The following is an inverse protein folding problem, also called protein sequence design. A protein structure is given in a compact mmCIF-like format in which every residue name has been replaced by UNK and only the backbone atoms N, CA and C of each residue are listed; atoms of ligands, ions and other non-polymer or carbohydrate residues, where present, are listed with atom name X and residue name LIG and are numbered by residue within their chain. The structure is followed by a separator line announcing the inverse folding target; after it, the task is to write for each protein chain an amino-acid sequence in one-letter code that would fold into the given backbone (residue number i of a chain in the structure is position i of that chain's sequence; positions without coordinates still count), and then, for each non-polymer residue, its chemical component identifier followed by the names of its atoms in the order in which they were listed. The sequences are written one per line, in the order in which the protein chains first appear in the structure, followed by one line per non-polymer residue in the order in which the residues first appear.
data_IF_042988284353
#
_entry.id   IF_042988284353
#
_cell.length_a   1.000
_cell.length_b   1.000
_cell.length_c   1.000
_cell.angle_alpha   90.00
_cell.angle_beta   90.00
_cell.angle_gamma   90.00
#
_symmetry.space_group_name_H-M   'P 1'
#
loop_
_entity.id
_entity.type
_entity.pdbx_description
1 polymer ?
#
# COMPACT_ATOMS: atom_id res chain seq x y z
N UNK A 1 -14.73 9.83 11.87
CA UNK A 1 -14.98 9.10 11.29
C UNK A 1 -15.23 9.66 9.46
N UNK A 2 -14.56 8.88 8.80
CA UNK A 2 -13.94 9.64 7.24
C UNK A 2 -15.59 8.29 6.36
N UNK A 3 -16.80 8.90 6.30
CA UNK A 3 -18.07 7.99 5.94
C UNK A 3 -18.14 8.34 4.57
N UNK A 4 -18.12 7.11 3.53
CA UNK A 4 -17.58 6.88 2.07
C UNK A 4 -18.65 7.64 1.68
N UNK A 5 -19.19 8.83 1.75
CA UNK A 5 -20.34 9.92 1.40
C UNK A 5 -19.72 10.78 0.92
N UNK A 6 -18.24 10.99 1.30
CA UNK A 6 -17.54 12.45 1.13
C UNK A 6 -15.97 12.14 0.01
N UNK A 7 -16.11 10.92 -0.13
CA UNK A 7 -14.81 10.74 -1.44
C UNK A 7 -14.58 11.52 -2.32
N UNK A 8 -15.56 11.60 -3.30
CA UNK A 8 -15.02 12.34 -4.05
C UNK A 8 -15.21 13.76 -4.26
N UNK A 9 -15.51 14.35 -3.38
CA UNK A 9 -15.14 15.95 -2.89
C UNK A 9 -13.80 15.88 -2.31
N UNK A 10 -13.51 14.93 -1.69
CA UNK A 10 -12.20 15.06 -0.67
C UNK A 10 -11.17 14.59 -1.83
N UNK A 11 -11.44 14.35 -3.63
CA UNK A 11 -10.94 13.64 -4.23
C UNK A 11 -10.25 15.31 -5.13
N UNK A 12 -11.29 15.63 -4.98
CA UNK A 12 -11.69 17.01 -5.65
C UNK A 12 -10.84 18.02 -4.84
N UNK A 13 -10.61 18.10 -4.03
CA UNK A 13 -10.17 19.25 -2.83
C UNK A 13 -8.35 18.38 -3.22
N UNK A 14 -8.77 17.52 -2.89
CA UNK A 14 -7.26 17.13 -3.33
C UNK A 14 -6.15 17.15 -4.41
N UNK A 15 -7.34 17.44 -5.35
CA UNK A 15 -6.84 17.29 -6.79
C UNK A 15 -6.47 18.96 -7.61
N UNK A 16 -7.15 19.69 -6.36
CA UNK A 16 -6.98 21.25 -7.04
C UNK A 16 -6.04 21.73 -5.64
N UNK A 17 -5.50 21.06 -4.68
CA UNK A 17 -4.83 21.69 -3.42
C UNK A 17 -3.56 20.84 -3.89
N UNK A 18 -3.29 19.54 -4.49
CA UNK A 18 -1.71 19.09 -4.24
C UNK A 18 -1.22 19.16 -5.95
N UNK A 19 -0.20 19.91 -6.27
CA UNK A 19 0.17 20.19 -7.29
C UNK A 19 1.36 18.77 -7.36
N UNK A 20 1.04 17.96 -8.25
CA UNK A 20 1.76 17.10 -9.07
C UNK A 20 3.02 16.95 -8.31
N UNK A 21 3.78 18.04 -7.53
CA UNK A 21 5.49 17.50 -6.86
C UNK A 21 4.71 17.74 -5.42
N UNK A 22 3.74 17.26 -5.10
CA UNK A 22 3.46 16.57 -3.55
C UNK A 22 3.21 14.98 -3.65
N UNK A 23 2.66 14.75 -5.21
CA UNK A 23 1.95 13.33 -5.32
C UNK A 23 3.20 12.26 -4.57
N UNK A 24 4.22 12.37 -4.17
CA UNK A 24 5.43 11.71 -4.23
C UNK A 24 5.24 11.26 -2.27
N UNK A 25 4.81 12.45 -1.85
CA UNK A 25 4.80 12.65 -0.45
C UNK A 25 3.48 12.16 0.07
N UNK A 26 2.30 12.72 -0.94
CA UNK A 26 1.12 11.95 -0.10
C UNK A 26 0.96 10.07 -0.36
N UNK A 27 1.72 9.94 -1.57
CA UNK A 27 1.87 8.30 -1.88
C UNK A 27 2.85 7.99 -0.23
N UNK A 28 3.81 8.58 -0.16
CA UNK A 28 4.33 7.76 1.31
C UNK A 28 3.62 8.02 2.60
N UNK A 29 2.49 9.50 2.52
CA UNK A 29 1.71 9.02 3.92
C UNK A 29 0.83 8.35 3.67
N UNK A 30 -0.04 8.07 2.31
CA UNK A 30 -0.72 6.80 2.55
C UNK A 30 -0.29 5.29 3.30
N UNK A 31 0.86 5.20 2.42
CA UNK A 31 1.36 3.65 2.65
C UNK A 31 1.48 3.51 3.73
N UNK A 32 2.62 4.87 4.89
CA UNK A 32 3.05 4.50 5.87
C UNK A 32 2.28 4.94 6.97
N UNK A 33 1.20 5.64 6.99
CA UNK A 33 0.40 6.38 8.27
C UNK A 33 -0.89 6.28 8.06
N UNK A 34 -1.16 5.56 6.77
CA UNK A 34 -2.80 5.08 6.22
C UNK A 34 -2.71 3.48 6.40
N UNK A 35 -2.78 2.99 5.45
CA UNK A 35 -2.59 1.32 4.72
C UNK A 35 -2.09 0.72 5.80
N UNK A 36 -0.68 1.15 6.15
CA UNK A 36 -0.24 -0.01 7.77
C UNK A 36 -1.14 -0.43 8.78
N UNK A 37 -1.69 0.76 8.85
CA UNK A 37 -2.44 0.81 10.44
C UNK A 37 -4.34 0.55 10.51
N UNK A 38 -4.46 1.24 9.07
CA UNK A 38 -6.13 1.10 8.87
C UNK A 38 -6.34 -0.26 8.01
N UNK A 39 -6.69 -1.23 8.03
CA UNK A 39 -6.39 -2.08 7.08
C UNK A 39 -8.30 -2.37 7.01
N UNK A 40 -9.42 -1.81 7.64
CA UNK A 40 -10.39 -1.74 7.67
C UNK A 40 -10.77 -0.85 6.31
N UNK A 41 -10.04 0.71 6.25
CA UNK A 41 -10.27 1.32 4.85
C UNK A 41 -9.49 0.68 3.98
N UNK A 42 -8.57 -0.36 3.34
CA UNK A 42 -8.10 -1.02 2.18
C UNK A 42 -8.96 -0.61 0.77
N UNK A 43 -9.96 -0.87 1.44
CA UNK A 43 -11.25 -0.81 -0.05
C UNK A 43 -11.37 0.33 -0.24
N UNK A 44 -11.61 1.19 0.47
CA UNK A 44 -11.86 2.33 1.04
C UNK A 44 -10.30 3.84 -0.40
N UNK A 45 -9.17 3.23 0.23
CA UNK A 45 -8.13 3.46 -0.18
C UNK A 45 -7.82 2.89 -2.12
N UNK A 46 -8.41 1.72 -1.92
CA UNK A 46 -7.85 1.24 -3.56
C UNK A 46 -9.29 1.78 -4.27
N UNK A 47 -10.50 2.07 -3.80
CA UNK A 47 -11.22 2.60 -4.46
C UNK A 47 -10.92 4.27 -5.34
N UNK A 48 -10.33 4.80 -3.97
CA UNK A 48 -9.73 6.12 -4.15
C UNK A 48 -8.52 6.67 -5.10
N UNK A 49 -7.54 5.04 -5.25
CA UNK A 49 -6.83 5.28 -6.49
C UNK A 49 -7.37 4.99 -8.08
N UNK A 50 -8.45 4.42 -7.98
CA UNK A 50 -9.33 4.12 -8.98
C UNK A 50 -9.80 5.01 -9.73
N UNK A 51 -10.45 6.24 -8.62
CA UNK A 51 -10.81 7.41 -8.76
C UNK A 51 -10.11 8.47 -9.56
N UNK A 52 -9.18 8.20 -8.48
CA UNK A 52 -8.06 9.45 -9.06
C UNK A 52 -7.54 9.01 -10.58
N UNK A 53 -7.34 7.91 -10.99
CA UNK A 53 -6.89 7.37 -12.69
C UNK A 53 -5.34 8.17 -13.02
N UNK A 54 -4.67 8.36 -11.61
CA UNK A 54 -3.31 8.61 -12.22
C UNK A 54 -2.37 7.25 -12.17
N UNK A 55 -1.74 6.82 -12.87
CA UNK A 55 -0.90 6.07 -13.45
C UNK A 55 0.46 6.25 -12.64
N UNK A 56 0.95 7.67 -12.67
CA UNK A 56 2.36 7.58 -11.82
C UNK A 56 1.66 7.72 -10.25
N UNK A 57 1.13 8.08 -9.97
CA UNK A 57 0.96 8.22 -8.31
C UNK A 57 0.47 6.75 -8.41
N UNK A 58 -0.09 5.50 -8.88
CA UNK A 58 -0.17 4.64 -8.82
C UNK A 58 0.89 3.54 -8.74
N UNK A 59 1.73 4.17 -9.27
CA UNK A 59 3.07 3.63 -9.20
C UNK A 59 3.91 4.08 -8.09
N UNK A 60 3.87 5.57 -7.98
CA UNK A 60 4.83 6.08 -6.42
C UNK A 60 3.79 4.91 -5.23
N UNK A 61 2.46 4.88 -5.08
CA UNK A 61 1.89 3.94 -3.97
C UNK A 61 2.55 2.48 -4.24
N UNK A 62 2.17 1.55 -5.20
CA UNK A 62 3.19 0.36 -5.19
C UNK A 62 4.56 0.69 -4.90
N UNK A 63 4.98 1.24 -5.78
CA UNK A 63 7.02 1.46 -5.30
C UNK A 63 7.00 1.57 -3.40
N UNK A 64 6.17 2.61 -2.92
CA UNK A 64 6.41 2.84 -1.26
C UNK A 64 5.77 1.56 -0.76
N UNK A 65 4.53 0.63 -1.22
CA UNK A 65 4.66 -0.85 0.11
C UNK A 65 5.08 -1.51 -0.75
N UNK A 66 5.98 -1.46 -1.50
CA UNK A 66 7.31 -2.35 -1.39
C UNK A 66 8.51 -2.11 -0.50
N UNK A 67 8.49 -1.04 -0.49
CA UNK A 67 9.76 -0.25 0.66
C UNK A 67 9.32 -0.85 2.15
N UNK A 68 8.13 0.01 2.11
CA UNK A 68 7.92 -0.83 3.83
C UNK A 68 7.85 -1.95 3.84
N UNK A 69 7.55 -2.97 2.83
CA UNK A 69 7.10 -4.48 3.06
C UNK A 69 8.69 -5.22 3.53
N UNK A 70 9.93 -4.81 2.05
CA UNK A 70 11.40 -4.95 2.18
C UNK A 70 11.92 -4.95 3.74
N UNK A 71 11.14 -3.25 4.31
CA UNK A 71 12.43 -2.89 5.62
C UNK A 71 11.69 -3.62 6.13
N UNK A 72 10.30 -4.14 6.63
CA UNK A 72 9.88 -4.88 7.78
C UNK A 72 10.34 -6.27 7.50
N UNK A 73 10.70 -6.85 6.13
CA UNK A 73 11.33 -8.08 5.81
C UNK A 73 12.91 -7.97 6.12
N UNK A 74 13.48 -7.06 6.27
CA UNK A 74 14.84 -6.97 6.98
C UNK A 74 15.26 -6.73 8.34
N UNK A 75 14.07 -6.08 8.68
CA UNK A 75 14.96 -6.09 10.15
C UNK A 75 14.20 -7.15 10.67
N UNK A 76 15.82 -7.21 11.93
CA UNK A 76 15.91 -8.42 12.39
C UNK A 76 14.90 -8.97 13.44
N UNK A 77 14.64 -10.69 12.26
CA UNK A 77 13.30 -11.23 13.08
C UNK A 77 13.11 -11.49 14.59
N UNK A 78 14.59 -11.40 15.21
CA UNK A 78 14.48 -11.87 16.34
C UNK A 78 14.13 -10.62 17.45
N UNK A 79 14.15 -9.14 17.22
CA UNK A 79 13.49 -7.91 17.35
C UNK A 79 12.38 -7.66 16.68
N UNK A 80 11.97 -8.31 15.74
CA UNK A 80 10.43 -7.82 15.10
C UNK A 80 9.45 -8.16 16.39
N UNK A 81 8.86 -6.88 16.65
CA UNK A 81 7.53 -6.79 17.58
C UNK A 81 6.41 -7.26 17.12
N UNK A 82 5.25 -8.01 17.89
CA UNK A 82 3.97 -8.03 17.50
C UNK A 82 3.72 -7.18 16.54
N UNK A 83 3.83 -5.91 16.63
CA UNK A 83 3.49 -4.75 15.46
C UNK A 83 4.29 -4.72 14.28
N UNK A 84 4.99 -5.19 14.05
CA UNK A 84 5.74 -5.19 13.12
C UNK A 84 5.16 -6.73 12.22
N UNK A 85 4.51 -7.64 12.45
CA UNK A 85 3.98 -9.11 12.36
C UNK A 85 2.50 -8.21 11.51
N UNK A 86 1.88 -7.19 12.24
CA UNK A 86 0.70 -6.78 11.97
C UNK A 86 0.84 -5.87 10.94
N UNK A 87 1.68 -5.00 10.75
CA UNK A 87 2.00 -4.25 9.45
C UNK A 87 2.24 -4.38 8.28
N UNK A 88 3.63 -5.58 8.75
CA UNK A 88 3.69 -6.66 7.22
C UNK A 88 2.00 -7.46 6.58
N UNK A 89 1.32 -7.87 7.78
CA UNK A 89 0.12 -8.25 7.85
C UNK A 89 -0.53 -7.44 6.60
N UNK A 90 -0.80 -6.21 7.28
CA UNK A 90 -1.45 -5.32 6.65
C UNK A 90 -1.08 -4.81 4.91
N UNK A 91 0.26 -4.81 5.41
CA UNK A 91 1.00 -3.78 3.85
C UNK A 91 0.53 -5.24 2.97
N UNK A 92 0.63 -6.28 3.38
CA UNK A 92 0.62 -7.83 2.18
C UNK A 92 -1.19 -7.85 1.93
N UNK A 93 -1.79 -7.85 2.51
CA UNK A 93 -3.36 -7.74 1.94
C UNK A 93 -3.31 -6.28 1.22
N UNK A 94 -3.20 -5.18 1.54
CA UNK A 94 -3.02 -3.63 0.79
C UNK A 94 -2.72 -4.13 -0.79
N UNK A 95 -1.32 -4.62 -0.56
CA UNK A 95 -0.46 -5.22 -1.91
C UNK A 95 -1.10 -5.92 -2.82
N UNK A 96 -1.65 -6.75 -2.33
CA UNK A 96 -2.83 -7.89 -2.85
C UNK A 96 -4.06 -7.08 -3.43
N UNK A 97 -4.63 -6.23 -2.76
CA UNK A 97 -5.88 -5.95 -3.25
C UNK A 97 -5.37 -4.46 -4.52
N UNK A 98 -3.98 -3.91 -4.32
CA UNK A 98 -4.05 -3.23 -5.82
C UNK A 98 -3.25 -3.37 -6.85
N UNK A 99 -3.17 -4.51 -6.59
CA UNK A 99 -2.03 -5.96 -7.94
C UNK A 99 -3.04 -6.80 -7.88
N UNK A 100 -3.58 -8.14 -7.58
CA UNK A 100 -3.86 -9.53 -8.33
C UNK A 100 -5.53 -8.58 -8.27
N UNK A 101 -6.18 -8.26 -7.17
CA UNK A 101 -7.23 -8.32 -7.26
C UNK A 101 -7.94 -7.03 -8.80
N UNK A 102 -6.70 -6.74 -9.47
CA UNK A 102 -7.17 -5.65 -10.13
C UNK A 102 -6.35 -6.35 -11.48
N UNK A 103 -6.15 -7.74 -11.52
CA UNK A 103 -5.25 -8.26 -12.88
C UNK A 103 -4.19 -7.44 -13.09
N UNK A 104 -3.48 -6.88 -12.33
CA UNK A 104 -2.25 -6.51 -12.57
C UNK A 104 -1.50 -7.28 -11.85
N UNK A 105 -0.62 -8.19 -12.34
CA UNK A 105 0.56 -9.07 -11.93
C UNK A 105 1.21 -8.71 -11.56
N UNK A 106 1.37 -8.99 -10.24
CA UNK A 106 2.89 -8.60 -9.43
C UNK A 106 4.17 -8.87 -10.32
N UNK A 107 4.07 -8.32 -11.20
CA UNK A 107 5.27 -8.43 -12.06
C UNK A 107 6.78 -8.77 -11.44
N UNK A 108 7.29 -10.02 -11.95
CA UNK A 108 8.63 -10.45 -11.58
C UNK A 108 9.81 -9.66 -11.23
N UNK A 109 9.91 -8.00 -11.61
CA UNK A 109 10.61 -7.35 -11.13
C UNK A 109 11.19 -6.90 -9.58
N UNK A 110 10.53 -7.73 -9.05
CA UNK A 110 10.79 -7.47 -7.31
C UNK A 110 11.15 -9.11 -6.95
N UNK A 111 12.08 -8.89 -5.83
CA UNK A 111 13.37 -10.03 -5.97
C UNK A 111 12.35 -10.75 -4.20
N UNK A 112 11.09 -10.27 -4.54
CA UNK A 112 10.30 -10.77 -2.68
C UNK A 112 9.78 -11.81 -3.10
N UNK A 113 9.25 -12.07 -3.91
CA UNK A 113 8.44 -13.49 -4.13
C UNK A 113 8.81 -14.40 -3.67
N UNK A 114 10.65 -14.92 -3.73
CA UNK A 114 11.57 -16.05 -3.17
C UNK A 114 11.35 -15.09 -1.08
N UNK A 115 11.62 -14.58 -0.99
CA UNK A 115 11.01 -13.93 0.49
C UNK A 115 9.68 -14.17 1.07
N UNK A 116 8.86 -14.11 0.05
CA UNK A 116 7.26 -14.43 0.29
C UNK A 116 6.77 -16.03 0.36
N UNK A 117 7.13 -16.44 -0.10
CA UNK A 117 6.94 -17.99 -0.27
C UNK A 117 8.10 -18.84 0.15
N UNK A 118 9.21 -18.59 0.96
CA UNK A 118 9.97 -19.45 1.27
C UNK A 118 9.21 -19.88 2.97
N UNK A 119 8.38 -19.05 3.21
CA UNK A 119 8.08 -19.46 4.77
C UNK A 119 6.45 -20.37 4.61
N UNK A 120 5.89 -20.57 3.21
CA UNK A 120 5.21 -21.46 3.02
C UNK A 120 4.97 -22.53 2.55
N UNK A 121 6.71 -22.83 1.86
CA UNK A 121 7.06 -24.07 1.37
C UNK A 121 8.04 -25.06 2.82
N UNK A 122 8.21 -24.92 3.43
CA UNK A 122 8.87 -25.26 4.44
C UNK A 122 8.40 -25.98 5.67
N UNK A 123 6.70 -26.28 5.63
CA UNK A 123 5.97 -26.97 6.36
C UNK A 123 5.14 -28.43 5.46
#
# INVERSE_FOLDING_TARGET
VVLQSNMTQKVEELKETVKEEFMPWVSQYLVMKRVSIEPNFHSLYSNFLDTLKNAEFNKMVLNETYRNIKVLLTSDKAAANFSDRSLLKNLGHWLGMITLAKNKPILHTVRILPYFLVPWFLH
#
